data_IF_058735027943
#
_entry.id   IF_058735027943
#
_cell.length_a   1.000
_cell.length_b   1.000
_cell.length_c   1.000
_cell.angle_alpha   90.00
_cell.angle_beta   90.00
_cell.angle_gamma   90.00
#
_symmetry.space_group_name_H-M   'P 1'
#
loop_
_entity.id
_entity.type
_entity.pdbx_description
1 polymer ?
#
# COMPACT_ATOMS: atom_id res chain seq x y z
N UNK A 1 15.29 2.34 -18.56
CA UNK A 1 14.92 3.28 -18.31
C UNK A 1 13.09 3.59 -17.98
N UNK A 2 12.57 3.50 -18.98
CA UNK A 2 11.17 4.14 -18.27
C UNK A 2 10.67 3.27 -17.43
N UNK A 3 10.69 1.99 -16.83
CA UNK A 3 10.85 1.42 -15.40
C UNK A 3 11.15 2.00 -14.60
N UNK A 4 12.49 1.79 -14.39
CA UNK A 4 13.08 3.13 -13.57
C UNK A 4 12.98 4.22 -12.78
N UNK A 5 11.99 5.02 -13.70
CA UNK A 5 11.29 6.26 -14.05
C UNK A 5 10.48 5.85 -13.01
N UNK A 6 9.63 5.30 -13.72
CA UNK A 6 8.13 4.95 -12.96
C UNK A 6 8.55 3.97 -11.25
N UNK A 7 8.87 3.68 -11.46
CA UNK A 7 9.68 2.97 -9.80
C UNK A 7 9.80 3.71 -9.14
N UNK A 8 10.67 4.54 -9.49
CA UNK A 8 11.39 6.10 -8.61
C UNK A 8 9.96 6.67 -8.43
N UNK A 9 8.85 6.99 -9.04
CA UNK A 9 8.10 7.77 -9.14
C UNK A 9 7.05 7.24 -8.10
N UNK A 10 7.11 5.85 -8.38
CA UNK A 10 5.92 4.91 -7.49
C UNK A 10 6.42 4.87 -6.15
N UNK A 11 7.50 5.00 -5.60
CA UNK A 11 8.45 5.12 -4.64
C UNK A 11 8.31 6.26 -3.13
N UNK A 12 8.20 7.57 -4.63
CA UNK A 12 8.36 8.76 -4.07
C UNK A 12 6.99 9.05 -4.26
N UNK A 13 5.96 8.88 -4.37
CA UNK A 13 5.01 8.54 -3.96
C UNK A 13 4.05 7.94 -2.82
N UNK A 14 5.11 6.82 -2.88
CA UNK A 14 4.53 5.65 -1.62
C UNK A 14 5.39 6.79 -0.09
N UNK A 15 6.67 7.44 -0.03
CA UNK A 15 7.12 7.49 0.85
C UNK A 15 7.40 8.97 0.89
N UNK A 16 7.15 10.08 1.50
CA UNK A 16 6.67 11.35 2.25
C UNK A 16 8.81 11.23 2.22
N UNK A 17 8.91 10.90 3.37
CA UNK A 17 10.64 10.36 3.74
C UNK A 17 11.02 10.28 2.72
N UNK A 18 10.78 9.54 1.49
CA UNK A 18 11.88 9.90 0.68
C UNK A 18 12.10 11.39 -0.13
N UNK A 19 10.67 11.78 -0.66
CA UNK A 19 10.43 13.24 -0.98
C UNK A 19 11.49 13.96 -0.28
N UNK A 20 11.38 14.05 0.97
CA UNK A 20 12.08 14.81 2.12
C UNK A 20 13.89 14.51 1.59
N UNK A 21 14.02 13.55 1.48
CA UNK A 21 15.74 13.07 2.04
C UNK A 21 15.92 13.94 0.04
N UNK A 22 15.01 13.79 -0.79
CA UNK A 22 15.63 14.21 -2.50
C UNK A 22 15.30 15.98 -2.41
N UNK A 23 14.53 16.06 -1.59
CA UNK A 23 14.59 17.63 -1.65
C UNK A 23 15.86 18.64 -1.38
N UNK A 24 16.36 17.54 -0.10
CA UNK A 24 17.47 18.20 0.43
C UNK A 24 18.90 17.76 -0.46
N UNK A 25 18.74 16.28 -0.58
CA UNK A 25 20.20 15.91 -1.43
C UNK A 25 19.59 14.99 -2.43
N UNK A 26 18.78 15.79 -3.49
CA UNK A 26 18.67 15.02 -5.60
C UNK A 26 19.51 13.71 -5.74
N UNK A 27 20.85 13.60 -5.26
CA UNK A 27 21.66 12.77 -5.52
C UNK A 27 21.06 11.37 -5.28
N UNK A 28 19.97 11.29 -4.15
CA UNK A 28 19.73 9.83 -3.81
C UNK A 28 19.15 9.21 -4.85
N UNK A 29 18.50 9.82 -5.77
CA UNK A 29 17.63 9.50 -6.72
C UNK A 29 18.88 8.72 -7.75
N UNK A 30 19.92 9.18 -8.14
CA UNK A 30 21.03 8.55 -9.09
C UNK A 30 21.77 7.42 -8.30
N UNK A 31 21.77 7.30 -7.04
CA UNK A 31 21.81 5.93 -6.44
C UNK A 31 21.23 5.03 -6.36
N UNK A 32 20.09 5.30 -6.44
CA UNK A 32 19.42 4.18 -6.01
C UNK A 32 18.68 3.90 -7.70
N UNK A 33 18.74 4.56 -8.49
CA UNK A 33 17.98 4.34 -9.68
C UNK A 33 18.68 4.74 -10.96
N UNK A 34 18.68 3.65 -12.15
CA UNK A 34 19.03 4.44 -13.21
C UNK A 34 18.41 5.46 -14.33
N UNK A 35 18.95 6.36 -13.79
CA UNK A 35 17.73 7.88 -14.74
C UNK A 35 18.65 8.06 -15.91
N UNK A 36 18.14 8.60 -16.46
CA UNK A 36 19.12 9.56 -17.84
C UNK A 36 19.10 10.93 -16.98
N UNK A 37 19.50 12.02 -17.22
CA UNK A 37 19.40 13.58 -16.49
C UNK A 37 18.12 14.22 -17.08
N UNK A 38 17.77 13.79 -18.25
CA UNK A 38 16.36 14.30 -18.23
C UNK A 38 15.45 13.54 -17.63
N UNK A 39 15.30 12.02 -17.32
CA UNK A 39 14.18 11.89 -16.26
C UNK A 39 14.45 11.95 -14.31
N UNK A 40 16.02 12.32 -13.99
CA UNK A 40 16.45 13.01 -12.82
C UNK A 40 15.81 14.38 -12.91
N UNK A 41 15.97 15.67 -14.05
CA UNK A 41 15.32 16.23 -13.54
C UNK A 41 14.12 16.64 -13.51
N UNK A 42 13.25 15.64 -13.98
CA UNK A 42 11.76 15.66 -14.00
C UNK A 42 11.38 15.24 -12.53
N UNK A 43 11.62 14.05 -11.61
CA UNK A 43 11.63 13.94 -10.77
C UNK A 43 12.02 14.68 -9.92
N UNK A 44 12.85 15.74 -9.79
CA UNK A 44 13.41 16.03 -8.70
C UNK A 44 12.15 17.71 -9.02
N UNK A 45 12.21 17.86 -10.14
CA UNK A 45 10.59 19.07 -10.22
C UNK A 45 9.59 18.50 -9.51
N UNK A 46 9.09 17.42 -10.02
CA UNK A 46 8.20 16.77 -8.98
C UNK A 46 7.87 16.68 -7.94
N UNK A 47 9.01 16.08 -7.37
CA UNK A 47 9.23 16.13 -5.75
C UNK A 47 9.09 17.52 -5.20
N UNK A 48 9.65 18.49 -5.88
CA UNK A 48 10.01 20.14 -5.58
C UNK A 48 8.08 20.41 -5.31
N UNK A 49 7.56 20.13 -6.36
CA UNK A 49 6.06 20.65 -6.76
C UNK A 49 5.01 20.30 -5.33
N UNK A 50 4.30 20.97 -5.01
CA UNK A 50 3.28 21.39 -3.92
C UNK A 50 2.38 19.85 -4.16
N UNK A 51 2.02 19.82 -5.30
CA UNK A 51 0.90 18.21 -5.30
C UNK A 51 1.71 17.20 -4.83
N UNK A 52 3.32 17.02 -4.70
CA UNK A 52 3.69 15.77 -4.38
C UNK A 52 3.13 15.50 -2.87
N UNK A 53 2.88 16.39 -2.11
CA UNK A 53 2.42 16.06 -0.78
C UNK A 53 1.15 15.51 -0.91
N UNK A 54 -0.04 15.83 -1.33
CA UNK A 54 -0.76 15.62 -2.05
C UNK A 54 -1.13 14.17 -2.20
N UNK A 55 -0.10 13.83 -3.38
CA UNK A 55 -0.27 11.98 -4.20
C UNK A 55 0.34 11.39 -2.61
N UNK A 56 1.29 11.64 -1.66
CA UNK A 56 1.43 10.92 -0.91
C UNK A 56 0.66 10.49 0.23
N UNK A 57 -0.27 11.96 0.33
CA UNK A 57 -1.37 11.96 1.20
C UNK A 57 -2.53 10.76 1.03
N UNK A 58 -2.86 10.60 -0.35
CA UNK A 58 -3.93 10.69 -1.07
C UNK A 58 -3.35 8.65 -1.02
N UNK A 59 -2.15 8.93 -1.58
CA UNK A 59 -1.85 7.34 -1.45
C UNK A 59 -1.95 6.31 -0.27
N UNK A 60 -1.04 6.87 0.58
CA UNK A 60 -1.27 6.57 2.25
C UNK A 60 -3.03 6.17 2.77
N UNK A 61 -3.82 7.69 2.63
CA UNK A 61 -5.46 7.19 2.53
C UNK A 61 -5.48 6.48 2.05
N UNK A 62 -5.48 5.66 0.78
CA UNK A 62 -5.78 4.68 0.03
C UNK A 62 -5.86 3.41 0.49
N UNK A 63 -4.35 2.97 1.25
CA UNK A 63 -3.22 2.30 1.67
C UNK A 63 -4.32 1.95 3.67
N UNK A 64 -4.89 3.10 4.04
CA UNK A 64 -5.18 3.44 5.19
C UNK A 64 -6.90 2.91 5.01
N UNK A 65 -7.45 3.01 3.99
CA UNK A 65 -9.07 2.50 3.93
C UNK A 65 -9.49 1.12 3.72
N UNK A 66 -8.67 0.50 3.96
CA UNK A 66 -8.82 -1.15 3.64
C UNK A 66 -8.78 -1.50 5.14
N UNK A 67 -8.29 -1.19 5.85
CA UNK A 67 -7.91 -0.94 7.52
C UNK A 67 -8.80 -0.90 8.12
N UNK A 68 -9.41 0.72 7.87
CA UNK A 68 -10.04 1.28 8.59
C UNK A 68 -11.82 0.57 8.63
N UNK A 69 -12.04 0.06 6.91
CA UNK A 69 -13.38 -0.99 6.71
C UNK A 69 -12.69 -1.86 6.65
N UNK A 70 -12.24 -3.08 6.94
CA UNK A 70 -12.30 -4.42 7.09
C UNK A 70 -11.61 -4.87 8.23
N UNK A 71 -11.12 -3.78 9.20
CA UNK A 71 -10.64 -4.39 10.75
C UNK A 71 -10.45 -3.09 11.52
N UNK A 72 -11.69 -2.80 11.52
CA UNK A 72 -12.47 -1.26 12.87
C UNK A 72 -12.16 -1.49 13.93
N UNK A 73 -12.32 -2.61 14.34
CA UNK A 73 -12.06 -2.96 16.20
C UNK A 73 -10.57 -2.79 16.16
N UNK A 74 -9.84 -3.62 15.53
CA UNK A 74 -8.59 -3.66 15.80
C UNK A 74 -7.58 -2.25 15.94
N UNK A 75 -8.09 -1.83 14.81
CA UNK A 75 -7.83 -0.03 14.62
C UNK A 75 -7.87 0.56 16.04
N UNK A 76 -9.33 0.72 16.34
CA UNK A 76 -9.85 1.32 17.44
C UNK A 76 -9.27 0.65 18.90
N UNK A 77 -8.65 -0.70 18.76
CA UNK A 77 -7.86 -0.99 20.19
C UNK A 77 -6.23 -0.78 19.45
N UNK A 78 -5.89 -0.38 18.76
CA UNK A 78 -4.61 0.14 19.24
C UNK A 78 -4.37 1.37 19.48
N UNK A 79 -5.56 2.37 18.90
CA UNK A 79 -5.69 3.62 19.55
C UNK A 79 -4.44 4.35 18.95
N UNK A 80 -3.83 5.79 19.94
CA UNK A 80 -2.87 6.63 19.56
C UNK A 80 -1.75 5.72 19.12
N UNK A 81 -1.08 4.52 19.14
CA UNK A 81 -0.19 3.38 18.44
C UNK A 81 -0.59 3.08 17.50
N UNK A 82 -1.74 3.31 16.93
CA UNK A 82 -1.98 3.01 15.22
C UNK A 82 -1.29 3.29 14.14
N UNK A 83 -0.85 4.58 14.25
CA UNK A 83 0.10 5.49 13.44
C UNK A 83 1.73 4.92 13.24
N UNK A 84 1.69 4.48 14.78
CA UNK A 84 3.18 4.12 14.66
C UNK A 84 3.11 2.82 14.07
N UNK A 85 2.53 1.94 14.10
CA UNK A 85 2.17 0.52 14.00
C UNK A 85 1.84 0.17 11.96
N UNK A 86 1.02 1.55 11.75
CA UNK A 86 0.82 1.60 10.21
C UNK A 86 2.16 2.14 9.46
N UNK A 87 2.48 3.35 10.03
CA UNK A 87 4.68 3.67 9.60
C UNK A 87 4.69 2.43 9.35
N UNK A 88 5.19 1.66 10.61
CA UNK A 88 5.93 0.32 10.57
C UNK A 88 5.77 -0.42 9.15
N UNK A 89 4.21 -0.46 9.41
CA UNK A 89 3.93 -1.76 8.10
C UNK A 89 4.42 -0.82 6.63
N UNK A 90 3.76 0.14 6.41
CA UNK A 90 4.16 0.58 5.31
C UNK A 90 5.68 0.53 4.93
N UNK A 91 6.50 0.81 5.76
CA UNK A 91 8.13 0.68 6.05
C UNK A 91 8.13 -0.90 5.06
N UNK A 92 7.77 -1.74 5.68
CA UNK A 92 8.10 -3.54 5.84
C UNK A 92 7.60 -3.69 4.53
N UNK A 93 6.09 -3.34 4.20
CA UNK A 93 5.53 -3.74 2.87
C UNK A 93 5.25 -2.08 1.88
N UNK A 94 6.29 -1.76 1.33
CA UNK A 94 6.19 -0.51 1.20
C UNK A 94 5.50 -0.42 -0.60
N UNK A 95 5.15 -1.38 -1.06
CA UNK A 95 4.19 -1.64 -1.93
C UNK A 95 2.77 -1.83 -1.73
N UNK A 96 1.63 -0.97 -2.13
CA UNK A 96 0.02 -1.15 -1.73
C UNK A 96 -0.47 -2.30 -2.59
N UNK A 97 -1.75 -2.48 -1.99
CA UNK A 97 -2.38 -3.59 -2.87
C UNK A 97 -3.45 -2.70 -3.61
N UNK A 98 -4.40 -3.36 -4.53
CA UNK A 98 -5.66 -2.26 -4.83
C UNK A 98 -6.64 -2.57 -4.15
N UNK A 99 -6.70 -4.11 -4.17
CA UNK A 99 -7.54 -5.34 -3.48
C UNK A 99 -7.69 -5.19 -1.68
N UNK A 100 -8.59 -4.67 -1.37
CA UNK A 100 -9.13 -3.91 0.02
C UNK A 100 -8.70 -5.43 1.47
N UNK A 101 -8.76 -6.50 0.87
CA UNK A 101 -8.80 -7.70 1.32
C UNK A 101 -7.13 -8.11 1.33
N UNK A 102 -7.03 -7.89 0.46
CA UNK A 102 -5.29 -8.68 0.40
C UNK A 102 -4.65 -7.41 0.98
N UNK A 103 -4.43 -6.19 1.21
CA UNK A 103 -4.06 -5.15 1.78
C UNK A 103 -4.43 -5.54 3.29
N UNK A 104 -5.69 -5.88 3.93
CA UNK A 104 -5.84 -6.10 5.19
C UNK A 104 -5.53 -7.48 5.43
N UNK A 105 -5.54 -8.24 5.06
CA UNK A 105 -4.92 -9.40 5.35
C UNK A 105 -3.28 -9.65 5.83
N UNK A 106 -2.76 -8.68 5.13
CA UNK A 106 -1.74 -8.28 4.43
C UNK A 106 -1.12 -8.01 6.18
N UNK A 107 -1.82 -6.41 6.56
CA UNK A 107 -1.72 -5.64 8.14
C UNK A 107 -1.74 -6.68 8.97
N UNK A 108 -3.02 -7.92 9.05
CA UNK A 108 -3.36 -8.94 9.93
C UNK A 108 -2.28 -9.42 10.72
N UNK A 109 -1.45 -9.94 9.41
CA UNK A 109 -0.34 -11.29 9.32
C UNK A 109 1.01 -10.53 10.23
N UNK A 110 1.02 -9.47 9.61
CA UNK A 110 1.84 -7.93 10.44
C UNK A 110 2.24 -7.97 11.41
N UNK A 111 0.76 -7.71 11.97
CA UNK A 111 0.73 -7.26 13.59
C UNK A 111 0.17 -8.65 14.01
N UNK A 112 -0.38 -9.75 13.47
CA UNK A 112 0.02 -10.90 14.20
C UNK A 112 1.85 -11.73 14.40
N UNK A 113 2.32 -11.52 13.51
CA UNK A 113 3.92 -11.86 14.27
C UNK A 113 4.49 -10.50 14.93
N UNK A 114 4.10 -9.07 15.06
CA UNK A 114 4.66 -8.52 15.91
C UNK A 114 4.21 -8.71 17.48
N UNK A 115 2.45 -9.64 17.48
CA UNK A 115 2.23 -9.75 19.01
C UNK A 115 3.00 -11.26 18.75
N UNK A 116 3.58 -11.76 18.32
CA UNK A 116 4.22 -13.48 18.49
C UNK A 116 5.56 -12.99 18.78
N UNK A 117 6.31 -11.70 18.55
CA UNK A 117 7.19 -11.30 18.57
C UNK A 117 7.60 -11.11 19.90
N UNK A 118 6.28 -10.45 20.74
CA UNK A 118 6.11 -10.26 21.72
C UNK A 118 6.05 -8.21 21.80
N UNK A 119 5.69 -7.84 21.27
CA UNK A 119 5.28 -6.65 20.94
C UNK A 119 4.08 -6.31 21.69
N UNK A 120 4.57 -5.24 22.53
CA UNK A 120 3.71 -4.28 23.67
C UNK A 120 2.38 -3.69 22.67
N UNK A 121 1.61 -4.26 23.11
CA UNK A 121 0.05 -4.43 22.34
C UNK A 121 -1.22 -3.65 23.57
N UNK A 122 -2.04 -2.80 23.93
CA UNK A 122 -2.92 -3.14 24.39
C UNK A 122 -3.98 -4.51 24.82
N UNK A 123 -3.95 -4.96 25.50
CA UNK A 123 -4.78 -6.04 26.04
C UNK A 123 -5.96 -6.43 24.80
N UNK A 124 -6.24 -5.45 24.34
CA UNK A 124 -7.84 -5.38 23.15
C UNK A 124 -7.65 -5.73 22.05
N UNK A 125 -6.14 -5.63 21.73
CA UNK A 125 -5.53 -5.89 20.25
C UNK A 125 -5.59 -7.23 20.01
N UNK A 126 -5.15 -7.87 20.53
CA UNK A 126 -5.30 -9.48 20.19
C UNK A 126 -6.55 -9.90 19.70
N UNK A 127 -7.49 -10.03 21.11
CA UNK A 127 -8.88 -10.84 20.54
C UNK A 127 -9.46 -10.01 19.73
N UNK A 128 -9.22 -8.65 19.26
CA UNK A 128 -10.15 -7.79 17.89
C UNK A 128 -9.54 -8.40 16.55
N UNK A 129 -8.22 -7.98 16.70
CA UNK A 129 -7.55 -8.93 15.43
C UNK A 129 -8.13 -10.28 15.09
N UNK A 130 -7.80 -11.13 16.33
CA UNK A 130 -7.89 -12.85 16.30
C UNK A 130 -9.92 -12.69 15.63
N UNK A 131 -10.87 -12.14 15.95
CA UNK A 131 -11.83 -12.44 15.00
C UNK A 131 -11.97 -11.48 14.03
N UNK A 132 -11.35 -10.03 13.61
CA UNK A 132 -11.55 -9.72 12.25
C UNK A 132 -10.52 -9.99 10.95
N UNK A 133 -9.12 -10.66 11.55
CA UNK A 133 -8.79 -11.75 10.49
C UNK A 133 -9.38 -12.57 10.21
N UNK A 134 -9.95 -13.39 11.02
CA UNK A 134 -10.36 -14.68 10.36
C UNK A 134 -11.87 -14.05 9.16
N UNK A 135 -12.50 -12.79 9.59
CA UNK A 135 -13.49 -12.54 8.79
C UNK A 135 -12.99 -12.29 7.27
N UNK A 136 -11.68 -11.12 7.38
CA UNK A 136 -10.91 -10.96 6.29
C UNK A 136 -10.98 -12.06 5.09
N UNK A 137 -9.64 -12.82 5.97
CA UNK A 137 -8.98 -14.11 5.64
C UNK A 137 -10.28 -14.98 4.67
N UNK A 138 -11.83 -15.14 5.65
CA UNK A 138 -12.79 -15.94 4.53
C UNK A 138 -13.38 -15.16 3.58
N UNK A 139 -13.43 -13.41 3.71
CA UNK A 139 -13.57 -12.69 2.91
C UNK A 139 -12.96 -12.97 1.13
N UNK A 140 -11.30 -12.50 1.84
CA UNK A 140 -10.66 -12.81 0.44
C UNK A 140 -10.68 -14.05 -0.17
N UNK A 141 -10.79 -15.25 0.33
CA UNK A 141 -10.96 -16.39 -0.30
C UNK A 141 -12.03 -16.18 -1.08
N UNK A 142 -13.10 -15.78 -1.00
CA UNK A 142 -14.52 -15.76 -1.56
C UNK A 142 -14.50 -14.96 -2.88
N UNK A 143 -13.53 -13.77 -2.39
CA UNK A 143 -13.67 -13.01 -3.86
C UNK A 143 -12.52 -13.32 -4.99
N UNK A 144 -11.59 -14.37 -4.14
CA UNK A 144 -10.64 -14.41 -5.78
C UNK A 144 -10.95 -15.89 -5.69
N UNK A 145 -12.33 -16.70 -5.27
CA UNK A 145 -13.27 -17.98 -6.00
C UNK A 145 -13.84 -16.92 -6.76
N UNK A 146 -14.60 -15.78 -6.66
CA UNK A 146 -15.42 -15.30 -7.48
C UNK A 146 -14.29 -14.99 -8.25
N UNK A 147 -13.26 -14.52 -8.74
CA UNK A 147 -12.50 -14.05 -9.73
C UNK A 147 -11.97 -15.26 -10.83
N UNK A 148 -13.19 -15.97 -11.31
CA UNK A 148 -13.31 -16.93 -12.58
C UNK A 148 -12.62 -16.11 -13.85
N UNK A 149 -11.69 -16.64 -14.71
CA UNK A 149 -11.41 -15.88 -16.00
C UNK A 149 -12.74 -15.17 -16.29
N UNK A 150 -12.76 -13.79 -16.43
CA UNK A 150 -14.26 -14.05 -17.51
C UNK A 150 -13.78 -14.10 -18.85
N UNK A 151 -14.61 -15.26 -19.63
CA UNK A 151 -14.43 -15.72 -20.70
C UNK A 151 -15.41 -14.82 -21.78
N UNK A 152 -14.78 -13.94 -22.62
CA UNK A 152 -15.00 -13.69 -23.78
C UNK A 152 -16.26 -14.57 -24.21
N UNK A 153 -17.51 -14.12 -24.24
CA UNK A 153 -18.56 -14.99 -25.34
C UNK A 153 -18.19 -14.73 -26.86
N UNK A 154 -18.19 -15.59 -27.25
CA UNK A 154 -17.61 -15.90 -28.98
C UNK A 154 -18.93 -14.94 -28.96
N UNK A 155 -18.29 -13.31 -29.70
CA UNK A 155 -19.26 -12.79 -30.54
C UNK A 155 -19.76 -13.35 -31.66
N UNK A 156 -20.51 -14.11 -31.99
CA UNK A 156 -21.13 -13.98 -33.56
C UNK A 156 -20.92 -12.65 -34.57
N UNK A 157 -19.85 -12.60 -35.05
CA UNK A 157 -19.94 -11.70 -35.99
C UNK A 157 -20.56 -13.06 -37.66
N UNK A 158 -22.15 -12.90 -37.17
CA UNK A 158 -22.59 -13.59 -38.59
C UNK A 158 -22.40 -12.45 -39.79
N UNK A 159 -22.22 -12.27 -40.45
CA UNK A 159 -22.00 -11.43 -41.75
C UNK A 159 -23.37 -11.32 -42.01
N UNK A 160 -24.01 -10.49 -42.46
CA UNK A 160 -24.79 -10.44 -43.52
C UNK A 160 -24.44 -8.97 -44.66
N UNK A 161 -24.27 -10.52 -45.32
CA UNK A 161 -23.88 -9.66 -47.38
C UNK A 161 -24.88 -8.85 -47.75
#
# INVERSE_FOLDING_TARGET
MLVEFQQALADLTASPELCIRVRFDPSVLQQRYELTDREWRRLVGIVRHPGMACACMVYRANRLAPLALNIPQTCRALGDGLRAVVSEYWTTFPEGNIHFFIEADRFCRFLEAKLAAGGSFPAEVAPALAREAAIVAAALRESLTEATPYEPSPTNFAGSG
#
